data_IF_103426080497
#
_entry.id   IF_103426080497
#
_cell.length_a   1.000
_cell.length_b   1.000
_cell.length_c   1.000
_cell.angle_alpha   90.00
_cell.angle_beta   90.00
_cell.angle_gamma   90.00
#
_symmetry.space_group_name_H-M   'P 1'
#
loop_
_entity.id
_entity.type
_entity.pdbx_description
1 polymer ?
#
# COMPACT_ATOMS: atom_id res chain seq x y z
N UNK A 1 -2.52 11.46 27.30
CA UNK A 1 -1.44 12.80 26.65
C UNK A 1 0.05 12.04 26.08
N UNK A 2 0.39 10.98 26.85
CA UNK A 2 1.73 10.67 25.84
C UNK A 2 1.40 9.59 24.78
N UNK A 3 0.42 9.10 24.55
CA UNK A 3 -0.22 8.48 23.43
C UNK A 3 -0.56 9.75 21.56
N UNK A 4 -1.70 10.48 22.51
CA UNK A 4 -1.28 11.75 21.37
C UNK A 4 0.02 12.47 20.91
N UNK A 5 0.85 13.01 22.10
CA UNK A 5 1.59 13.27 21.67
C UNK A 5 3.23 12.20 20.64
N UNK A 6 2.83 11.08 20.52
CA UNK A 6 3.75 9.64 19.74
C UNK A 6 2.69 9.81 18.80
N UNK A 7 1.66 10.41 18.61
CA UNK A 7 0.94 10.16 17.66
C UNK A 7 0.81 11.39 16.26
N UNK A 8 0.77 12.24 16.95
CA UNK A 8 1.46 13.53 16.65
C UNK A 8 2.93 13.37 15.76
N UNK A 9 3.73 13.37 16.58
CA UNK A 9 4.72 13.16 16.21
C UNK A 9 5.22 12.36 14.77
N UNK A 10 4.54 11.03 14.59
CA UNK A 10 4.32 9.70 14.13
C UNK A 10 3.99 10.97 12.94
N UNK A 11 2.56 11.18 12.60
CA UNK A 11 1.54 12.23 11.70
C UNK A 11 3.03 13.39 11.46
N UNK A 12 3.15 13.68 11.92
CA UNK A 12 4.41 14.65 11.47
C UNK A 12 5.09 14.29 10.46
N UNK A 13 5.95 13.35 11.44
CA UNK A 13 7.24 12.63 10.07
C UNK A 13 6.76 12.10 8.83
N UNK A 14 5.35 11.73 8.78
CA UNK A 14 4.70 11.05 7.81
C UNK A 14 4.19 11.98 6.73
N UNK A 15 3.85 12.94 7.40
CA UNK A 15 3.42 14.52 6.48
C UNK A 15 4.85 15.18 5.43
N UNK A 16 6.04 15.09 6.56
CA UNK A 16 7.74 15.14 6.24
C UNK A 16 8.31 14.76 5.32
N UNK A 17 8.06 12.93 5.25
CA UNK A 17 8.92 12.06 4.76
C UNK A 17 8.18 12.17 3.31
N UNK A 18 6.55 11.77 3.02
CA UNK A 18 5.89 11.09 2.02
C UNK A 18 6.18 12.39 0.89
N UNK A 19 6.07 13.42 1.19
CA UNK A 19 6.56 14.41 -0.87
C UNK A 19 7.39 14.00 -1.20
N UNK A 20 8.75 14.37 -0.33
CA UNK A 20 10.14 14.44 -1.37
C UNK A 20 10.21 12.41 -1.55
N UNK A 21 9.47 11.42 -0.76
CA UNK A 21 9.40 9.96 -0.95
C UNK A 21 8.80 9.63 -2.82
N UNK A 22 7.56 10.29 -2.36
CA UNK A 22 6.80 10.53 -3.73
C UNK A 22 7.18 10.92 -4.88
N UNK A 23 7.97 11.73 -4.76
CA UNK A 23 8.38 12.42 -5.53
C UNK A 23 9.80 11.27 -6.47
N UNK A 24 10.54 11.21 -6.18
CA UNK A 24 11.67 10.12 -6.13
C UNK A 24 11.06 8.82 -6.48
N UNK A 25 9.87 8.28 -6.26
CA UNK A 25 9.04 6.86 -6.63
C UNK A 25 8.47 7.27 -8.35
N UNK A 26 8.07 8.70 -8.51
CA UNK A 26 7.60 9.34 -9.20
C UNK A 26 8.86 9.22 -10.48
N UNK A 27 10.06 10.09 -9.51
CA UNK A 27 11.36 10.42 -10.68
C UNK A 27 12.02 8.05 -11.46
N UNK A 28 11.14 7.32 -10.90
CA UNK A 28 11.63 5.71 -11.10
C UNK A 28 9.99 5.37 -12.06
N UNK A 29 9.43 6.21 -12.41
CA UNK A 29 8.24 5.54 -13.24
C UNK A 29 8.58 4.96 -14.47
N UNK A 30 9.93 4.96 -14.83
CA UNK A 30 10.24 4.28 -16.05
C UNK A 30 10.72 2.60 -15.84
N UNK A 31 11.54 2.57 -14.44
CA UNK A 31 11.15 1.02 -14.30
C UNK A 31 10.03 -0.32 -14.29
N UNK A 32 10.36 -1.30 -14.60
CA UNK A 32 9.17 -2.53 -14.39
C UNK A 32 8.46 -2.36 -13.37
N UNK A 33 7.38 -2.89 -13.11
CA UNK A 33 5.99 -2.64 -12.34
C UNK A 33 6.61 -3.32 -10.82
N UNK A 34 7.25 -4.57 -11.25
CA UNK A 34 7.69 -5.01 -9.89
C UNK A 34 8.93 -4.35 -8.90
N UNK A 35 9.90 -3.65 -9.76
CA UNK A 35 10.91 -2.95 -9.42
C UNK A 35 10.16 -1.46 -8.54
N UNK A 36 9.64 -0.65 -9.23
CA UNK A 36 8.65 0.48 -8.94
C UNK A 36 7.76 -0.04 -7.78
N UNK A 37 7.12 -1.16 -7.29
CA UNK A 37 6.42 -1.68 -6.49
C UNK A 37 7.52 -1.78 -5.08
N UNK A 38 9.04 -2.44 -5.70
CA UNK A 38 9.94 -2.47 -4.42
C UNK A 38 10.68 -0.86 -4.19
N UNK A 39 10.18 0.12 -4.78
CA UNK A 39 10.70 1.28 -4.29
C UNK A 39 9.64 1.92 -3.42
N UNK A 40 8.24 1.80 -3.66
CA UNK A 40 7.32 2.30 -3.01
C UNK A 40 7.37 1.27 -1.44
N UNK A 41 7.30 0.05 -1.39
CA UNK A 41 7.81 -1.06 -0.22
C UNK A 41 8.71 -0.42 0.54
N UNK A 42 9.52 0.25 0.40
CA UNK A 42 10.75 0.72 1.26
C UNK A 42 9.86 2.24 1.61
N UNK A 43 9.37 2.84 1.55
CA UNK A 43 8.40 3.96 2.25
C UNK A 43 7.57 3.19 3.19
N UNK A 44 6.96 1.81 2.87
CA UNK A 44 6.26 1.57 4.12
C UNK A 44 7.04 1.03 4.67
N UNK A 45 8.33 0.34 4.61
CA UNK A 45 9.08 0.15 5.51
C UNK A 45 9.54 0.98 6.81
N UNK A 46 9.93 2.27 5.99
CA UNK A 46 9.70 3.60 6.96
C UNK A 46 8.72 4.02 8.03
N UNK A 47 7.57 4.11 7.85
CA UNK A 47 6.58 3.79 8.01
C UNK A 47 6.03 3.07 9.25
N UNK A 48 6.62 1.78 9.35
CA UNK A 48 6.14 0.52 10.43
C UNK A 48 7.09 0.43 11.15
N UNK A 49 8.50 1.28 10.86
CA UNK A 49 9.79 1.44 11.74
C UNK A 49 9.40 2.55 12.66
N UNK A 50 8.68 3.91 12.45
CA UNK A 50 8.49 5.27 12.64
C UNK A 50 7.30 4.16 13.57
N UNK A 51 6.64 3.51 13.02
CA UNK A 51 5.17 3.08 13.78
C UNK A 51 5.72 2.55 14.99
N UNK A 52 6.65 1.81 14.90
CA UNK A 52 7.57 0.97 15.79
C UNK A 52 7.90 1.51 17.21
N UNK A 53 8.94 2.15 16.53
CA UNK A 53 10.15 3.38 17.56
C UNK A 53 9.23 4.38 18.22
N UNK A 54 8.38 4.91 17.58
CA UNK A 54 7.64 6.66 18.30
C UNK A 54 6.49 5.87 18.57
N UNK A 55 5.44 4.74 18.65
CA UNK A 55 4.27 4.53 18.90
C UNK A 55 4.01 3.41 19.84
N UNK A 56 5.71 2.32 19.67
CA UNK A 56 5.54 1.57 20.48
C UNK A 56 4.50 0.76 19.83
N UNK A 57 4.39 0.41 18.61
CA UNK A 57 3.33 -0.38 17.78
C UNK A 57 4.05 -1.69 17.41
N UNK A 58 3.59 -3.30 18.07
CA UNK A 58 4.37 -4.29 17.57
C UNK A 58 3.27 -5.01 16.93
N UNK A 59 3.57 -5.71 16.05
CA UNK A 59 2.79 -6.96 16.01
C UNK A 59 3.69 -8.36 15.83
N UNK A 60 2.70 -9.50 15.49
CA UNK A 60 3.26 -10.77 15.06
C UNK A 60 2.57 -11.48 14.23
N UNK A 61 3.10 -11.95 12.94
CA UNK A 61 2.54 -12.98 12.67
C UNK A 61 2.40 -14.24 12.83
N UNK A 62 1.12 -14.96 12.67
CA UNK A 62 0.66 -16.43 12.86
C UNK A 62 0.32 -16.79 11.73
N UNK A 63 0.75 -18.31 11.05
CA UNK A 63 0.99 -18.48 9.76
C UNK A 63 1.11 -18.21 8.92
N UNK A 64 2.44 -17.45 9.12
CA UNK A 64 3.43 -17.02 7.34
C UNK A 64 3.39 -18.13 6.82
N UNK A 65 3.37 -19.38 7.46
CA UNK A 65 4.08 -20.46 6.37
C UNK A 65 2.55 -21.44 5.64
N UNK A 66 1.33 -20.54 5.59
CA UNK A 66 0.48 -20.89 5.24
C UNK A 66 0.40 -19.66 3.39
N UNK A 67 0.72 -18.75 4.04
CA UNK A 67 0.99 -17.89 2.90
C UNK A 67 1.45 -18.29 1.36
N UNK A 68 0.09 -18.31 0.58
CA UNK A 68 0.76 -19.30 -1.14
C UNK A 68 2.02 -18.10 -1.62
N UNK A 69 2.61 -19.05 -2.36
CA UNK A 69 3.44 -18.27 -2.96
C UNK A 69 3.24 -18.20 -4.39
N UNK A 70 2.25 -18.56 -4.96
CA UNK A 70 1.32 -18.34 -6.47
C UNK A 70 0.46 -17.35 -5.95
N UNK A 71 0.62 -16.37 -7.61
CA UNK A 71 -0.51 -15.35 -7.16
C UNK A 71 -2.40 -15.33 -6.74
N UNK A 72 -2.38 -14.81 -5.73
CA UNK A 72 -3.73 -15.15 -5.15
C UNK A 72 -4.45 -13.95 -4.89
N UNK A 73 -5.89 -14.12 -4.57
CA UNK A 73 -6.69 -13.23 -4.22
C UNK A 73 -6.46 -13.27 -2.47
N UNK A 74 -6.21 -11.95 -1.83
CA UNK A 74 -5.81 -12.09 -0.56
C UNK A 74 -7.18 -11.21 -0.01
N UNK A 75 -8.29 -11.86 0.77
CA UNK A 75 -9.41 -11.18 1.20
C UNK A 75 -9.05 -10.85 2.87
N UNK A 76 -8.72 -10.03 3.58
CA UNK A 76 -8.90 -9.49 4.75
C UNK A 76 -9.35 -8.45 5.38
N UNK A 77 -10.16 -8.60 6.54
CA UNK A 77 -10.84 -7.70 7.57
C UNK A 77 -10.08 -6.29 7.64
N UNK A 78 -10.46 -5.17 7.22
CA UNK A 78 -9.61 -4.11 6.71
C UNK A 78 -10.05 -2.88 8.38
N UNK A 79 -9.54 -2.77 8.97
CA UNK A 79 -10.00 -1.82 10.57
C UNK A 79 -9.08 -0.84 10.38
N UNK A 80 -7.67 -0.84 10.02
CA UNK A 80 -6.91 0.60 10.17
C UNK A 80 -6.39 0.45 8.66
N UNK A 81 -5.60 2.30 8.58
CA UNK A 81 -4.48 2.15 7.73
C UNK A 81 -3.51 1.24 7.69
N UNK A 82 -2.81 1.38 8.88
CA UNK A 82 -1.88 -0.18 9.30
C UNK A 82 -1.77 -1.06 8.58
N UNK A 83 -2.91 -2.21 8.11
CA UNK A 83 -3.01 -3.15 7.24
C UNK A 83 -2.43 -2.72 5.89
N UNK A 84 -2.59 -1.49 5.44
CA UNK A 84 -2.50 -1.63 4.05
C UNK A 84 -0.77 -0.90 4.08
N UNK A 85 -0.19 -1.28 5.10
CA UNK A 85 1.49 -0.54 5.02
C UNK A 85 2.22 -2.54 5.44
N UNK A 86 1.37 -2.47 6.64
CA UNK A 86 1.73 -4.26 6.81
C UNK A 86 1.78 -4.81 6.03
N UNK A 87 0.66 -5.48 5.15
CA UNK A 87 0.58 -6.36 4.05
C UNK A 87 1.51 -6.02 3.06
N UNK A 88 1.86 -5.42 2.82
CA UNK A 88 3.24 -4.93 1.97
C UNK A 88 4.40 -5.92 2.47
N UNK A 89 4.82 -5.83 3.89
CA UNK A 89 6.04 -6.55 4.57
C UNK A 89 5.56 -8.02 4.88
N UNK A 90 4.10 -8.51 4.67
CA UNK A 90 3.90 -9.78 5.02
C UNK A 90 3.90 -10.70 3.87
N UNK A 91 3.29 -10.18 3.35
CA UNK A 91 2.18 -11.14 1.60
C UNK A 91 3.49 -10.93 0.72
N UNK A 92 3.82 -11.65 -0.24
CA UNK A 92 4.60 -11.26 -1.37
C UNK A 92 4.12 -10.10 -2.20
N UNK A 93 4.54 -9.29 -3.46
CA UNK A 93 4.65 -8.35 -3.97
C UNK A 93 3.16 -8.45 -4.49
N UNK A 94 1.87 -7.30 -4.28
CA UNK A 94 0.81 -7.17 -4.10
C UNK A 94 0.41 -6.13 -5.13
N UNK A 95 -0.98 -6.20 -5.38
CA UNK A 95 -1.74 -4.74 -5.95
C UNK A 95 -2.94 -4.88 -5.00
N UNK A 96 -3.57 -3.43 -4.87
CA UNK A 96 -4.78 -3.09 -3.50
C UNK A 96 -5.72 -2.81 -4.78
N UNK A 97 -7.06 -3.51 -4.60
CA UNK A 97 -8.04 -3.09 -4.94
C UNK A 97 -8.56 -1.45 -3.89
N UNK A 98 -8.83 -0.35 -4.86
CA UNK A 98 -8.95 0.97 -3.85
C UNK A 98 -9.97 1.56 -5.08
N UNK A 99 -10.18 2.52 -3.81
CA UNK A 99 -11.22 3.96 -4.30
C UNK A 99 -10.39 4.80 -5.62
N UNK A 100 -10.45 4.84 -6.57
CA UNK A 100 -9.77 5.33 -7.73
C UNK A 100 -9.43 7.47 -7.16
N UNK A 101 -10.70 7.76 -6.24
CA UNK A 101 -10.46 9.27 -5.88
C UNK A 101 -8.80 9.13 -4.93
N UNK A 102 -8.42 7.95 -3.76
CA UNK A 102 -6.96 8.26 -3.58
C UNK A 102 -6.11 8.26 -4.19
N UNK A 103 -6.29 7.66 -5.76
CA UNK A 103 -4.96 8.35 -7.07
C UNK A 103 -4.46 9.99 -6.51
N UNK A 104 -5.94 10.71 -6.78
CA UNK A 104 -6.15 12.09 -6.64
C UNK A 104 -5.43 12.84 -5.19
N UNK A 105 -5.56 12.16 -4.01
CA UNK A 105 -4.32 12.88 -3.18
C UNK A 105 -2.88 13.39 -3.65
N UNK A 106 -2.78 14.65 -3.88
CA UNK A 106 -1.25 14.89 -3.70
C UNK A 106 -0.16 14.19 -2.71
N UNK A 107 0.67 13.64 -3.58
CA UNK A 107 2.21 12.96 -3.12
C UNK A 107 1.92 11.33 -2.87
N UNK A 108 0.96 11.32 -1.92
CA UNK A 108 0.48 10.02 -1.57
C UNK A 108 -0.16 9.42 -2.60
N UNK A 109 -1.10 9.73 -2.99
CA UNK A 109 -1.86 8.87 -4.62
C UNK A 109 -1.02 8.73 -5.92
N UNK A 110 0.00 9.70 -6.13
CA UNK A 110 0.81 9.15 -6.73
C UNK A 110 1.40 8.49 -6.74
N UNK A 111 2.59 8.37 -5.37
CA UNK A 111 2.81 7.40 -5.00
C UNK A 111 2.23 5.85 -5.01
N UNK A 112 1.16 5.85 -4.71
CA UNK A 112 0.14 4.63 -4.94
C UNK A 112 -0.02 4.30 -6.12
N UNK A 113 -0.18 4.91 -7.15
CA UNK A 113 -0.28 4.66 -8.76
C UNK A 113 0.46 4.06 -9.01
N UNK A 114 1.73 4.16 -8.48
CA UNK A 114 2.95 3.64 -9.15
C UNK A 114 3.28 2.11 -8.30
N UNK A 115 2.12 1.76 -7.69
CA UNK A 115 2.17 0.45 -7.01
C UNK A 115 1.14 -0.48 -8.07
N UNK A 116 0.39 0.18 -9.01
CA UNK A 116 0.04 -0.66 -9.82
C UNK A 116 -1.68 -1.10 -9.45
N UNK A 117 -2.16 -0.16 -8.35
CA UNK A 117 -3.28 -0.58 -7.96
C UNK A 117 -4.32 -1.16 -9.05
N UNK A 118 -5.77 -1.80 -8.45
CA UNK A 118 -6.84 -2.05 -9.46
C UNK A 118 -7.61 -0.85 -8.50
N UNK A 119 -7.68 0.26 -9.61
CA UNK A 119 -8.57 1.39 -9.57
C UNK A 119 -10.31 1.14 -9.56
N UNK A 120 -11.17 1.10 -8.95
CA UNK A 120 -12.35 1.16 -8.60
C UNK A 120 -13.41 2.29 -8.65
N UNK A 121 -13.91 2.45 -9.03
CA UNK A 121 -15.61 3.39 -9.11
C UNK A 121 -16.46 3.01 -8.30
N UNK A 122 -16.32 3.51 -7.50
CA UNK A 122 -17.56 2.41 -6.29
C UNK A 122 -19.18 2.88 -6.60
N UNK A 123 -19.16 4.41 -7.45
CA UNK A 123 -20.33 4.73 -7.28
C UNK A 123 -20.95 4.24 -8.83
N UNK A 124 -20.07 3.62 -9.72
CA UNK A 124 -20.37 2.50 -11.07
C UNK A 124 -21.35 1.35 -11.14
N UNK A 125 -21.94 0.86 -9.77
CA UNK A 125 -22.48 -0.07 -9.44
C UNK A 125 -21.89 -1.47 -10.14
N UNK A 126 -22.63 -1.88 -11.08
CA UNK A 126 -22.00 -3.43 -11.66
C UNK A 126 -20.88 -3.10 -12.25
N UNK A 127 -20.62 -2.11 -12.91
CA UNK A 127 -19.49 -1.69 -13.71
C UNK A 127 -18.28 -1.79 -13.04
N UNK A 128 -18.05 -1.10 -11.37
CA UNK A 128 -17.14 -1.70 -10.67
C UNK A 128 -16.56 -3.06 -10.38
N UNK A 129 -17.34 -4.13 -10.32
CA UNK A 129 -17.18 -5.35 -10.13
C UNK A 129 -16.26 -5.61 -11.83
N UNK A 130 -16.99 -4.84 -12.69
CA UNK A 130 -16.55 -5.06 -13.98
C UNK A 130 -14.55 -5.02 -14.35
N UNK A 131 -14.60 -3.55 -13.81
CA UNK A 131 -13.13 -3.05 -13.52
C UNK A 131 -12.50 -3.92 -12.38
N UNK A 132 -12.32 -4.28 -11.43
CA UNK A 132 -12.07 -5.81 -10.59
C UNK A 132 -11.46 -6.31 -12.06
N UNK A 133 -12.08 -7.40 -12.12
CA UNK A 133 -12.06 -8.47 -13.15
C UNK A 133 -11.02 -8.09 -13.79
N UNK A 134 -11.44 -7.03 -14.79
CA UNK A 134 -10.44 -6.40 -15.91
C UNK A 134 -9.44 -6.15 -15.81
N UNK A 135 -9.11 -5.41 -14.76
CA UNK A 135 -7.96 -5.04 -13.87
C UNK A 135 -6.99 -5.98 -13.30
N UNK A 136 -8.08 -7.31 -12.76
CA UNK A 136 -7.53 -8.07 -11.63
C UNK A 136 -6.57 -8.75 -12.84
N UNK A 137 -7.59 -9.87 -13.98
CA UNK A 137 -6.74 -9.92 -15.09
C UNK A 137 -5.07 -9.68 -15.24
N UNK A 138 -5.03 -8.89 -15.28
CA UNK A 138 -4.04 -7.62 -16.19
C UNK A 138 -3.12 -8.16 -15.12
N UNK A 139 -3.10 -7.85 -13.62
CA UNK A 139 -2.44 -7.90 -12.69
C UNK A 139 -1.79 -9.35 -12.28
N UNK A 140 -2.77 -10.42 -12.25
CA UNK A 140 -2.14 -11.43 -12.58
C UNK A 140 -1.87 -12.18 -13.25
N UNK A 141 -1.60 -11.79 -14.88
CA UNK A 141 -0.45 -11.86 -15.97
C UNK A 141 0.52 -11.04 -15.42
N UNK A 142 0.70 -9.83 -15.20
CA UNK A 142 1.90 -9.63 -14.47
C UNK A 142 2.89 -10.17 -12.91
N UNK A 143 1.94 -11.30 -12.51
CA UNK A 143 2.44 -12.04 -11.30
C UNK A 143 2.65 -11.36 -10.22
N UNK A 144 1.41 -10.17 -9.85
CA UNK A 144 1.09 -10.07 -8.55
C UNK A 144 0.25 -10.70 -7.61
#
# INVERSE_FOLDING_TARGET
MLAILRSLAYTMLQIVITPPYAIFTLSCFWLPPHQRYQVTYGWTRIMLFLLKTICGLHYRIIGAEHIPKQPSIVLSKHQSAWETLAFQQIFPPQVWVLKKELLRIPFFGWGLAMTSPIAIDRGSGKKALQQIVDQGKDRLAQQF
#
